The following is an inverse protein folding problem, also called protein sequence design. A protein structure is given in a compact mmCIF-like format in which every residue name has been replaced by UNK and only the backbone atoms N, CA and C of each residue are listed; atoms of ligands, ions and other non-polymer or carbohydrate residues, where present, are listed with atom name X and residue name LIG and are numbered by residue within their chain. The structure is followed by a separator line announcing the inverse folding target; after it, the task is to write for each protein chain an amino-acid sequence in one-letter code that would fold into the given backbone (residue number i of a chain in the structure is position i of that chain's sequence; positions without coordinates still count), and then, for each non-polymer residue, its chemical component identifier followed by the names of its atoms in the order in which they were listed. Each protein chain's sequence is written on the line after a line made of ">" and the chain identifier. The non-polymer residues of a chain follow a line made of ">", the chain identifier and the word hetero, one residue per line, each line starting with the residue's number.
data_IF_745187211533
#
_entry.id   IF_745187211533
#
_cell.length_a   1.000
_cell.length_b   1.000
_cell.length_c   1.000
_cell.angle_alpha   90.00
_cell.angle_beta   90.00
_cell.angle_gamma   90.00
#
_symmetry.space_group_name_H-M   'P 1'
#
loop_
_entity.id
_entity.type
_entity.pdbx_description
1 polymer ?
#
# COMPACT_ATOMS: atom_id res chain seq x y z
N UNK A 1 -23.45 56.76 48.85
CA UNK A 1 -21.89 56.38 48.59
C UNK A 1 -21.55 54.92 48.47
N UNK A 2 -21.82 54.21 46.91
CA UNK A 2 -20.94 53.62 46.45
C UNK A 2 -21.53 53.81 44.83
N UNK A 3 -21.79 54.48 44.04
CA UNK A 3 -22.14 54.33 42.80
C UNK A 3 -20.70 54.52 41.91
N UNK A 4 -20.27 53.81 40.81
CA UNK A 4 -18.83 54.17 40.27
C UNK A 4 -17.80 53.17 40.35
N UNK A 5 -18.25 51.76 39.79
CA UNK A 5 -17.33 50.62 39.71
C UNK A 5 -17.66 49.59 38.68
N UNK A 6 -18.68 50.23 38.08
CA UNK A 6 -19.30 48.66 37.19
C UNK A 6 -18.97 49.10 35.50
N UNK A 7 -19.04 50.23 35.54
CA UNK A 7 -18.90 50.61 33.81
C UNK A 7 -17.24 50.12 32.82
N UNK A 8 -16.02 50.09 33.67
CA UNK A 8 -15.09 50.22 32.88
C UNK A 8 -14.54 48.25 33.22
N UNK A 9 -15.29 47.91 34.14
CA UNK A 9 -14.85 46.33 34.24
C UNK A 9 -15.23 45.63 32.64
N UNK A 10 -16.67 46.19 32.24
CA UNK A 10 -17.59 45.22 30.80
C UNK A 10 -16.64 45.52 29.82
N UNK A 11 -16.51 46.99 29.63
CA UNK A 11 -15.44 47.50 28.26
C UNK A 11 -14.26 46.58 28.23
N UNK A 12 -13.40 45.55 30.23
CA UNK A 12 -12.31 45.00 29.45
C UNK A 12 -12.92 43.62 29.57
N UNK A 13 -13.77 43.21 29.82
CA UNK A 13 -14.37 42.03 29.41
C UNK A 13 -14.70 41.48 28.25
N UNK A 14 -15.33 42.43 27.39
CA UNK A 14 -15.14 42.44 25.96
C UNK A 14 -14.31 42.53 24.81
N UNK A 15 -13.42 43.39 25.24
CA UNK A 15 -12.02 43.41 24.44
C UNK A 15 -11.25 42.44 25.05
N UNK A 16 -11.28 41.45 26.35
CA UNK A 16 -10.50 40.24 26.34
C UNK A 16 -11.13 39.22 25.96
N UNK A 17 -12.18 38.90 25.32
CA UNK A 17 -12.96 37.88 25.49
C UNK A 17 -12.70 37.92 23.56
N UNK A 18 -12.80 39.54 22.80
CA UNK A 18 -12.47 39.72 21.35
C UNK A 18 -11.21 39.18 21.23
N UNK A 19 -10.29 39.52 21.88
CA UNK A 19 -8.57 39.40 22.08
C UNK A 19 -8.68 37.79 21.98
N UNK A 20 -9.28 36.74 22.83
CA UNK A 20 -8.97 35.45 22.77
C UNK A 20 -9.74 35.25 21.96
N UNK A 21 -10.30 35.44 21.47
CA UNK A 21 -10.94 34.73 19.74
C UNK A 21 -10.37 34.97 18.88
N UNK A 22 -9.67 36.16 18.88
CA UNK A 22 -9.30 36.18 17.26
C UNK A 22 -7.28 35.04 17.48
N UNK A 23 -7.26 35.54 18.82
CA UNK A 23 -6.00 34.42 19.08
C UNK A 23 -6.50 32.99 18.75
N UNK A 24 -7.26 32.66 19.18
CA UNK A 24 -7.88 30.90 18.95
C UNK A 24 -7.94 30.64 17.41
N UNK A 25 -8.46 31.71 16.52
CA UNK A 25 -8.65 31.73 14.82
C UNK A 25 -7.15 31.75 14.19
N UNK A 26 -6.37 32.74 14.68
CA UNK A 26 -5.30 32.84 14.38
C UNK A 26 -4.18 31.43 14.58
N UNK A 27 -4.37 30.69 15.58
CA UNK A 27 -3.88 29.43 16.12
C UNK A 27 -4.48 28.17 15.00
N UNK A 28 -6.25 28.48 15.00
CA UNK A 28 -6.75 27.64 14.08
C UNK A 28 -6.05 28.07 12.10
N UNK A 29 -5.54 28.62 12.30
CA UNK A 29 -5.39 29.12 10.77
C UNK A 29 -3.75 28.47 10.56
N UNK A 30 -3.11 28.78 11.59
CA UNK A 30 -1.76 28.49 11.97
C UNK A 30 -1.40 27.19 11.36
N UNK A 31 -2.60 26.16 12.61
CA UNK A 31 -2.60 25.03 12.06
C UNK A 31 -3.03 24.12 10.82
N UNK A 32 -3.55 24.85 10.58
CA UNK A 32 -4.27 24.25 9.09
C UNK A 32 -3.06 24.58 8.35
N UNK A 33 -2.47 25.77 8.26
CA UNK A 33 -1.92 25.96 7.22
C UNK A 33 -0.28 25.08 7.26
N UNK A 34 -0.34 24.78 9.09
CA UNK A 34 1.22 23.87 8.88
C UNK A 34 0.29 22.39 8.73
N UNK A 35 -0.53 21.76 8.73
CA UNK A 35 -1.29 20.49 8.04
C UNK A 35 -1.17 20.76 6.79
N UNK A 36 -1.48 21.45 6.15
CA UNK A 36 -1.42 22.19 4.43
C UNK A 36 -0.14 22.03 3.77
N UNK A 37 1.07 22.27 4.60
CA UNK A 37 2.17 22.45 4.29
C UNK A 37 2.63 20.77 4.62
N UNK A 38 2.41 20.56 5.82
CA UNK A 38 2.71 18.85 6.08
C UNK A 38 2.17 18.19 4.62
N UNK A 39 1.10 18.05 4.42
CA UNK A 39 0.26 17.28 3.17
C UNK A 39 1.21 17.38 1.64
N UNK A 40 1.51 19.08 1.37
CA UNK A 40 2.27 18.78 0.57
C UNK A 40 3.92 18.12 0.34
N UNK A 41 4.36 18.45 1.83
CA UNK A 41 5.77 17.89 1.83
C UNK A 41 5.64 16.22 1.47
N UNK A 42 4.42 15.80 2.07
CA UNK A 42 4.11 14.29 1.81
C UNK A 42 3.99 13.65 0.43
N UNK A 43 3.34 14.62 -0.16
CA UNK A 43 2.82 14.61 -2.14
C UNK A 43 3.85 14.39 -2.69
N UNK A 44 4.88 15.84 -1.94
CA UNK A 44 6.06 16.06 -2.84
C UNK A 44 7.48 14.13 -2.49
N UNK A 45 6.95 14.06 -1.30
CA UNK A 45 7.66 12.83 -1.16
C UNK A 45 7.56 11.87 -1.50
N UNK A 46 6.30 11.54 -1.58
CA UNK A 46 5.91 10.34 -2.38
C UNK A 46 5.92 10.05 -3.82
N UNK A 47 5.90 11.25 -4.86
CA UNK A 47 6.17 11.51 -6.24
C UNK A 47 7.77 11.28 -6.28
N UNK A 48 8.43 11.67 -5.19
CA UNK A 48 10.31 11.70 -5.76
C UNK A 48 10.24 10.46 -5.84
N UNK A 49 9.96 9.37 -4.60
CA UNK A 49 9.93 8.00 -4.25
C UNK A 49 9.73 7.30 -5.55
N UNK A 50 8.03 7.69 -5.95
CA UNK A 50 7.57 6.97 -7.17
C UNK A 50 8.65 7.10 -8.27
N UNK A 51 8.61 8.19 -8.50
CA UNK A 51 10.08 8.67 -9.87
C UNK A 51 11.15 8.20 -9.83
N UNK A 52 11.94 7.65 -8.40
CA UNK A 52 13.31 7.10 -7.89
C UNK A 52 12.91 5.59 -8.26
N UNK A 53 11.88 4.97 -7.95
CA UNK A 53 11.49 3.50 -8.10
C UNK A 53 11.35 3.30 -9.68
N UNK A 54 10.22 4.11 -10.06
CA UNK A 54 10.37 3.91 -11.54
C UNK A 54 11.12 4.03 -12.41
N UNK A 55 12.65 4.79 -12.19
CA UNK A 55 13.86 5.08 -12.87
C UNK A 55 14.45 3.47 -12.31
N UNK A 56 14.65 3.09 -11.27
CA UNK A 56 15.43 2.08 -10.76
C UNK A 56 14.82 0.59 -11.93
N UNK A 57 13.36 0.59 -11.60
CA UNK A 57 12.63 -0.87 -12.41
C UNK A 57 12.71 -0.56 -14.14
N UNK A 58 13.06 0.51 -14.68
CA UNK A 58 13.52 1.18 -16.14
C UNK A 58 15.20 1.01 -16.29
N UNK A 59 15.91 1.24 -15.18
CA UNK A 59 17.61 0.80 -15.46
C UNK A 59 17.90 -0.61 -15.47
N UNK A 60 16.87 -1.44 -14.52
CA UNK A 60 17.10 -3.02 -14.40
C UNK A 60 16.49 -4.09 -15.04
N UNK A 61 15.04 -3.69 -16.04
CA UNK A 61 14.23 -4.22 -16.17
C UNK A 61 13.91 -3.84 -18.14
N UNK A 62 14.20 -4.78 -19.12
CA UNK A 62 14.22 -4.39 -20.74
C UNK A 62 12.28 -4.00 -20.62
N UNK A 63 12.42 -2.86 -20.48
CA UNK A 63 10.50 -2.38 -20.83
C UNK A 63 10.08 -2.85 -21.62
N UNK A 64 11.34 -3.21 -23.21
CA UNK A 64 10.18 -3.77 -24.69
C UNK A 64 9.79 -5.26 -23.94
N UNK A 65 10.49 -6.21 -23.19
CA UNK A 65 10.22 -7.76 -22.81
C UNK A 65 9.09 -7.73 -21.59
N UNK A 66 8.92 -6.40 -20.73
CA UNK A 66 8.29 -6.17 -20.08
C UNK A 66 6.80 -6.15 -20.61
N UNK A 67 6.87 -5.41 -21.42
CA UNK A 67 5.52 -4.48 -22.17
C UNK A 67 5.31 -6.26 -23.10
N UNK A 68 6.31 -6.85 -23.81
CA UNK A 68 5.79 -8.14 -24.03
C UNK A 68 5.07 -9.09 -23.25
N UNK A 69 5.76 -9.02 -21.80
CA UNK A 69 4.94 -9.91 -21.10
C UNK A 69 3.66 -9.78 -20.50
N UNK A 70 3.69 -8.68 -20.42
CA UNK A 70 1.68 -7.72 -19.80
C UNK A 70 1.26 -8.34 -21.06
N UNK A 71 1.28 -8.06 -22.60
CA UNK A 71 0.60 -8.59 -23.63
C UNK A 71 0.20 -9.99 -24.33
N UNK A 72 1.05 -10.64 -23.58
CA UNK A 72 1.31 -12.25 -23.89
C UNK A 72 0.17 -12.76 -22.98
N UNK A 73 -0.71 -13.88 -23.56
CA UNK A 73 -2.02 -14.46 -22.64
C UNK A 73 -0.76 -15.33 -22.10
N UNK A 74 -1.32 -15.78 -20.35
CA UNK A 74 -1.11 -16.45 -19.79
C UNK A 74 -1.28 -17.66 -19.59
N UNK A 75 -2.54 -18.30 -20.93
CA UNK A 75 -2.93 -19.81 -21.01
C UNK A 75 -2.15 -20.72 -21.56
N UNK A 76 -1.41 -20.13 -22.44
CA UNK A 76 -0.19 -20.78 -23.21
C UNK A 76 1.19 -21.01 -22.68
N UNK A 77 1.39 -20.66 -21.45
CA UNK A 77 2.61 -20.20 -21.12
C UNK A 77 2.63 -21.25 -20.00
N UNK A 78 3.78 -21.78 -20.25
CA UNK A 78 4.86 -23.08 -19.64
C UNK A 78 4.99 -22.06 -17.96
N UNK A 79 6.25 -20.86 -18.37
CA UNK A 79 6.76 -20.28 -17.20
C UNK A 79 6.05 -19.49 -16.67
N UNK A 80 4.94 -18.89 -16.07
CA UNK A 80 3.86 -18.06 -15.50
C UNK A 80 4.63 -17.12 -14.71
N UNK A 81 5.63 -17.40 -13.56
CA UNK A 81 5.85 -16.66 -12.56
C UNK A 81 6.57 -14.81 -13.40
N UNK A 82 7.40 -15.10 -14.96
CA UNK A 82 8.38 -13.48 -15.10
C UNK A 82 6.68 -12.99 -16.01
N UNK A 83 5.82 -13.67 -16.38
CA UNK A 83 4.90 -12.96 -16.65
C UNK A 83 3.73 -12.52 -15.77
N UNK A 84 3.77 -13.19 -14.56
CA UNK A 84 3.14 -12.78 -13.36
C UNK A 84 3.28 -11.28 -12.70
N UNK A 85 5.17 -11.76 -12.74
CA UNK A 85 5.54 -9.98 -11.99
C UNK A 85 6.13 -9.04 -13.14
N UNK A 86 5.58 -9.02 -14.11
CA UNK A 86 5.30 -8.06 -15.32
C UNK A 86 3.99 -7.36 -14.74
N UNK A 87 3.17 -7.87 -14.07
CA UNK A 87 1.87 -7.74 -14.18
C UNK A 87 1.52 -6.96 -12.35
N UNK A 88 2.53 -7.67 -11.38
CA UNK A 88 2.53 -7.11 -10.30
C UNK A 88 2.91 -5.79 -10.34
N UNK A 89 2.43 -4.42 -10.21
CA UNK A 89 3.32 -2.80 -10.47
C UNK A 89 4.20 -2.88 -9.10
N UNK A 90 3.68 -2.04 -7.93
CA UNK A 90 4.38 -1.52 -6.71
C UNK A 90 4.46 -2.41 -5.91
N UNK A 91 4.00 -3.90 -6.16
CA UNK A 91 4.37 -4.97 -5.40
C UNK A 91 5.09 -5.63 -5.46
N UNK A 92 6.01 -5.64 -6.99
CA UNK A 92 7.30 -5.87 -7.18
C UNK A 92 8.39 -5.43 -6.72
N UNK A 93 8.19 -4.05 -6.33
CA UNK A 93 9.45 -3.21 -6.10
C UNK A 93 9.70 -3.72 -4.29
N UNK A 94 8.77 -4.33 -3.78
CA UNK A 94 8.74 -4.63 -2.72
C UNK A 94 9.23 -5.81 -2.36
N UNK A 95 8.95 -6.89 -3.43
CA UNK A 95 9.65 -8.10 -3.45
C UNK A 95 11.00 -8.16 -4.04
N UNK A 96 11.34 -7.60 -4.89
CA UNK A 96 12.51 -7.39 -5.25
C UNK A 96 13.65 -6.40 -4.42
N UNK A 97 12.93 -5.26 -3.97
CA UNK A 97 14.18 -4.50 -3.14
C UNK A 97 14.38 -5.26 -1.91
N UNK A 98 13.50 -6.80 -1.27
CA UNK A 98 13.97 -7.34 -0.11
C UNK A 98 14.66 -8.71 -0.56
N UNK A 99 14.83 -9.02 -1.75
CA UNK A 99 15.35 -10.20 -2.26
C UNK A 99 13.99 -11.71 -1.71
N UNK A 100 12.99 -11.09 -2.33
CA UNK A 100 12.07 -12.38 -2.29
C UNK A 100 11.48 -12.29 -3.64
N UNK A 101 10.02 -13.14 -3.71
CA UNK A 101 9.57 -13.67 -5.06
C UNK A 101 8.66 -14.49 -4.64
N UNK A 102 8.03 -14.72 -6.30
CA UNK A 102 6.52 -15.39 -6.42
C UNK A 102 7.03 -16.95 -7.03
N UNK A 103 6.19 -17.97 -6.22
CA UNK A 103 6.34 -19.12 -7.30
C UNK A 103 4.88 -19.58 -7.41
N UNK A 104 5.13 -20.02 -8.75
CA UNK A 104 3.40 -20.86 -9.01
C UNK A 104 3.41 -22.65 -8.72
N UNK A 105 2.77 -22.59 -8.08
CA UNK A 105 2.10 -24.04 -7.30
C UNK A 105 1.17 -25.34 -8.02
N UNK A 106 0.48 -24.43 -8.12
CA UNK A 106 -0.41 -25.10 -9.12
C UNK A 106 -1.32 -23.46 -9.94
N UNK A 107 -1.41 -24.10 -11.64
CA UNK A 107 -2.96 -23.25 -12.36
C UNK A 107 -3.59 -24.27 -12.53
N UNK A 108 -4.89 -23.80 -12.50
CA UNK A 108 -6.26 -24.56 -13.16
C UNK A 108 -6.39 -23.32 -14.02
N UNK A 109 -6.69 -24.08 -15.33
CA UNK A 109 -7.74 -23.23 -16.03
C UNK A 109 -9.36 -23.96 -16.09
N UNK A 110 -10.26 -22.38 -16.08
CA UNK A 110 -11.45 -22.84 -15.89
C UNK A 110 -12.23 -21.90 -17.18
N UNK A 111 -11.98 -23.02 -18.27
CA UNK A 111 -12.95 -22.70 -19.40
C UNK A 111 -12.55 -21.03 -19.86
N UNK A 112 -11.28 -20.94 -19.77
CA UNK A 112 -10.47 -19.72 -20.35
C UNK A 112 -9.98 -18.58 -19.66
N UNK A 113 -9.83 -19.54 -18.00
CA UNK A 113 -9.35 -18.13 -16.98
C UNK A 113 -9.02 -18.57 -15.90
N UNK A 114 -7.80 -18.44 -15.41
CA UNK A 114 -6.46 -19.18 -14.75
C UNK A 114 -7.02 -18.83 -13.15
N UNK A 115 -7.13 -19.82 -12.79
CA UNK A 115 -7.14 -20.38 -11.11
C UNK A 115 -5.65 -20.84 -10.36
N UNK A 116 -4.94 -19.31 -10.02
CA UNK A 116 -3.39 -20.28 -9.38
C UNK A 116 -3.50 -20.19 -8.22
N UNK A 117 -2.41 -21.00 -7.30
CA UNK A 117 -1.84 -21.33 -6.41
C UNK A 117 -0.65 -20.96 -6.69
N UNK A 118 -0.24 -19.72 -5.82
CA UNK A 118 0.80 -18.82 -5.17
C UNK A 118 1.54 -19.64 -3.95
N UNK A 119 3.00 -19.56 -4.22
CA UNK A 119 4.23 -19.73 -2.92
C UNK A 119 4.54 -18.57 -2.58
N UNK A 120 5.09 -18.23 -1.45
CA UNK A 120 6.16 -16.97 -1.35
C UNK A 120 7.43 -17.06 -1.17
N UNK A 121 8.76 -16.72 -2.02
CA UNK A 121 9.96 -16.83 -1.43
C UNK A 121 10.94 -16.36 -1.39
N UNK A 122 12.26 -16.68 -0.76
CA UNK A 122 13.12 -15.65 -0.41
C UNK A 122 12.78 -15.12 1.21
N UNK A 123 13.61 -13.74 1.11
CA UNK A 123 13.23 -12.78 2.08
C UNK A 123 11.62 -12.66 2.71
N UNK A 124 10.67 -12.76 1.63
CA UNK A 124 9.18 -12.46 2.03
C UNK A 124 8.86 -12.87 2.50
N UNK A 125 8.93 -14.67 3.34
CA UNK A 125 8.75 -15.20 4.40
C UNK A 125 9.45 -14.93 5.95
N UNK A 126 10.36 -14.21 5.61
CA UNK A 126 11.05 -13.57 7.05
C UNK A 126 11.02 -12.59 7.39
N UNK A 127 10.32 -11.49 6.35
CA UNK A 127 9.83 -9.93 7.10
C UNK A 127 8.21 -9.88 7.62
N UNK A 128 8.32 -11.06 7.60
CA UNK A 128 6.65 -11.20 7.81
C UNK A 128 6.01 -10.67 6.14
N UNK A 129 5.07 -11.15 5.82
CA UNK A 129 4.85 -11.09 4.46
C UNK A 129 3.19 -10.07 4.79
N UNK A 130 3.58 -8.44 4.84
CA UNK A 130 2.55 -7.53 5.40
C UNK A 130 1.18 -7.93 4.68
N UNK A 131 0.40 -8.03 5.51
CA UNK A 131 -1.10 -8.39 4.56
C UNK A 131 -1.24 -7.95 3.77
N UNK A 132 -0.88 -6.53 3.63
CA UNK A 132 -0.91 -5.76 2.67
C UNK A 132 0.00 -5.95 1.00
N UNK A 133 0.54 -6.77 1.36
CA UNK A 133 1.73 -7.62 0.29
C UNK A 133 1.03 -8.70 -0.46
N UNK A 134 0.43 -9.78 0.41
CA UNK A 134 -0.59 -10.30 -0.18
C UNK A 134 -1.55 -10.17 -0.68
N UNK A 135 -2.82 -9.06 -0.09
CA UNK A 135 -3.73 -7.98 -0.55
C UNK A 135 -3.22 -7.54 -1.83
N UNK A 136 -2.22 -7.19 -2.39
CA UNK A 136 -1.61 -6.02 -3.11
C UNK A 136 -1.51 -7.38 -4.27
N UNK A 137 -0.19 -8.57 -4.00
CA UNK A 137 -0.15 -9.35 -5.27
C UNK A 137 -1.72 -10.11 -5.86
N UNK A 138 -2.50 -9.94 -4.39
CA UNK A 138 -3.85 -10.97 -5.16
C UNK A 138 -4.72 -10.20 -5.72
N UNK A 139 -4.72 -8.30 -5.04
CA UNK A 139 -5.42 -7.48 -6.13
C UNK A 139 -5.00 -6.89 -7.41
N UNK A 140 -3.61 -7.07 -7.50
CA UNK A 140 -3.09 -6.65 -9.15
C UNK A 140 -2.99 -7.89 -9.69
N UNK A 141 -3.02 -9.23 -9.58
CA UNK A 141 -2.94 -10.31 -10.29
C UNK A 141 -4.46 -10.72 -10.78
N UNK A 142 -5.17 -10.37 -9.70
CA UNK A 142 -7.54 -10.84 -10.16
C UNK A 142 -7.69 -9.22 -10.60
N UNK A 143 -6.82 -8.57 -11.27
CA UNK A 143 -7.45 -6.82 -12.05
C UNK A 143 -6.71 -7.25 -13.44
N UNK A 144 -6.69 -8.75 -14.02
CA UNK A 144 -5.87 -9.31 -14.88
C UNK A 144 -7.18 -10.18 -15.51
N UNK A 145 -8.04 -9.87 -16.70
CA UNK A 145 -8.81 -10.47 -17.05
C UNK A 145 -8.61 -11.95 -17.01
N UNK A 146 -7.38 -12.58 -17.90
CA UNK A 146 -7.52 -13.62 -17.74
C UNK A 146 -7.16 -14.59 -16.57
N UNK A 147 -7.39 -14.05 -15.28
CA UNK A 147 -7.12 -14.29 -13.64
C UNK A 147 -8.52 -14.59 -13.28
N UNK A 148 -8.80 -15.15 -12.81
CA UNK A 148 -10.39 -15.76 -11.95
C UNK A 148 -10.08 -15.49 -10.55
N UNK A 149 -9.49 -16.29 -9.89
CA UNK A 149 -8.84 -16.33 -8.32
C UNK A 149 -7.13 -16.45 -8.41
N UNK A 150 -7.00 -15.78 -7.58
CA UNK A 150 -5.26 -16.42 -6.60
C UNK A 150 -5.57 -16.91 -5.13
N UNK A 151 -5.01 -17.21 -4.96
CA UNK A 151 -4.85 -18.31 -3.67
C UNK A 151 -3.41 -18.45 -3.42
N UNK A 152 -3.08 -18.82 -1.93
CA UNK A 152 -1.60 -18.85 -2.03
C UNK A 152 -1.19 -20.59 -1.09
N UNK A 153 -0.61 -20.88 -0.79
CA UNK A 153 -0.36 -22.00 -0.38
C UNK A 153 -0.19 -22.04 0.97
N UNK A 154 -1.20 -22.76 1.88
CA UNK A 154 -0.97 -23.34 3.59
C UNK A 154 0.89 -23.63 4.23
N UNK A 155 1.11 -24.44 2.86
CA UNK A 155 2.91 -24.77 3.51
C UNK A 155 3.51 -23.14 3.93
N UNK A 156 3.18 -22.11 3.75
CA UNK A 156 3.55 -20.75 3.86
C UNK A 156 3.62 -20.48 4.86
N UNK A 157 2.51 -20.55 5.78
CA UNK A 157 1.83 -20.46 6.88
C UNK A 157 3.01 -21.79 8.32
N UNK A 158 3.72 -22.55 7.89
CA UNK A 158 4.17 -23.00 8.67
C UNK A 158 5.64 -23.03 8.72
N UNK A 159 5.76 -21.47 7.94
CA UNK A 159 7.33 -20.41 8.47
C UNK A 159 6.87 -19.75 9.19
N UNK A 160 5.86 -19.55 9.76
CA UNK A 160 5.42 -18.18 10.92
C UNK A 160 4.94 -19.60 12.21
N UNK A 161 5.43 -18.44 13.51
CA UNK A 161 4.74 -19.00 14.48
C UNK A 161 2.99 -18.91 14.98
N UNK A 162 2.86 -19.34 15.73
CA UNK A 162 1.45 -19.52 16.12
C UNK A 162 0.79 -17.75 15.81
N UNK A 163 1.48 -17.12 16.15
CA UNK A 163 1.13 -15.32 16.30
C UNK A 163 1.00 -14.94 15.05
N UNK A 164 2.11 -14.81 14.48
CA UNK A 164 2.54 -15.01 13.03
C UNK A 164 0.94 -15.62 11.80
N UNK A 165 0.79 -16.72 12.13
CA UNK A 165 -0.26 -17.38 11.25
C UNK A 165 -1.90 -16.61 11.57
N UNK A 166 -2.11 -16.57 12.97
CA UNK A 166 -3.06 -16.16 13.46
C UNK A 166 -3.31 -14.13 12.87
N UNK A 167 -2.46 -13.07 12.84
CA UNK A 167 -2.05 -12.20 12.30
C UNK A 167 -2.37 -12.16 10.55
N UNK A 168 -2.11 -13.47 9.89
CA UNK A 168 -2.10 -13.37 8.72
C UNK A 168 -3.30 -14.04 8.20
N UNK A 169 -3.94 -14.71 9.07
CA UNK A 169 -5.80 -15.19 8.46
C UNK A 169 -6.39 -14.43 8.70
N UNK A 170 -5.97 -12.84 9.83
CA UNK A 170 -6.76 -12.16 10.70
C UNK A 170 -6.68 -10.88 9.63
N UNK A 171 -6.11 -10.94 8.86
CA UNK A 171 -5.84 -9.61 8.48
C UNK A 171 -5.24 -9.45 6.94
N UNK A 172 -5.16 -10.97 6.46
CA UNK A 172 -4.50 -10.84 4.94
C UNK A 172 -5.42 -10.69 4.06
N UNK A 173 -7.00 -11.15 4.11
CA UNK A 173 -7.94 -11.37 3.31
C UNK A 173 -7.21 -12.23 2.14
N UNK A 174 -6.60 -13.17 2.03
CA UNK A 174 -6.42 -14.22 0.94
C UNK A 174 -6.69 -15.17 1.43
N UNK A 175 -7.16 -16.22 0.70
CA UNK A 175 -7.47 -17.55 0.68
C UNK A 175 -6.02 -18.28 0.78
N UNK A 176 -5.96 -19.33 1.60
CA UNK A 176 -5.09 -20.27 1.57
C UNK A 176 -5.72 -21.92 1.49
N UNK A 177 -4.63 -22.61 0.84
CA UNK A 177 -5.19 -23.61 0.32
C UNK A 177 -4.41 -25.02 0.68
#
# INVERSE_FOLDING_TARGET
>A
MFCRYRSTFINDCTKYRERKARVHEEIGERRTMDDDILEQYRIEAAAAMEIEAKKRIEETVDAEKEEEYRKTSLLEIDDLVPYLLARLGQVRAALDGHGGGIAVVEKTDKNGVLDIVLDLTGACLSCGAAPGTLEGVKKDLEADPEVNKISFCSSLLDTFDDLGREFILSHGNVDFV
#
